data_IF_330640417631
#
_entry.id   IF_330640417631
#
_cell.length_a   1.000
_cell.length_b   1.000
_cell.length_c   1.000
_cell.angle_alpha   90.00
_cell.angle_beta   90.00
_cell.angle_gamma   90.00
#
_symmetry.space_group_name_H-M   'P 1'
#
loop_
_entity.id
_entity.type
_entity.pdbx_description
1 polymer ?
#
# COMPACT_ATOMS: atom_id res chain seq x y z
N UNK A 1 14.08 -44.06 20.09
CA UNK A 1 13.83 -42.39 20.36
C UNK A 1 13.53 -41.67 18.55
N UNK A 2 12.52 -40.78 18.84
CA UNK A 2 11.84 -40.39 17.46
C UNK A 2 12.40 -38.62 17.83
N UNK A 3 13.87 -37.98 17.06
CA UNK A 3 13.93 -36.98 17.29
C UNK A 3 12.59 -35.90 17.04
N UNK A 4 12.15 -35.47 17.78
CA UNK A 4 10.87 -34.53 17.52
C UNK A 4 11.94 -32.82 17.38
N UNK A 5 12.10 -32.85 16.14
CA UNK A 5 12.56 -31.30 15.46
C UNK A 5 11.75 -30.38 16.52
N UNK A 6 12.60 -29.72 16.85
CA UNK A 6 12.00 -28.32 17.03
C UNK A 6 10.25 -27.50 16.23
N UNK A 7 9.99 -27.13 17.31
CA UNK A 7 8.93 -26.37 16.12
C UNK A 7 9.84 -25.36 15.97
N UNK A 8 9.90 -24.65 15.05
CA UNK A 8 10.41 -23.82 14.13
C UNK A 8 9.36 -22.58 14.72
N UNK A 9 9.53 -21.78 15.45
CA UNK A 9 8.64 -20.97 15.88
C UNK A 9 8.78 -19.91 14.75
N UNK A 10 7.32 -19.23 14.35
CA UNK A 10 7.85 -18.57 13.16
C UNK A 10 8.47 -17.40 13.52
N UNK A 11 9.54 -17.06 12.83
CA UNK A 11 10.24 -15.91 12.70
C UNK A 11 9.82 -15.24 11.60
N UNK A 12 8.78 -14.65 11.90
CA UNK A 12 8.65 -12.91 10.96
C UNK A 12 9.22 -11.90 11.67
N UNK A 13 10.74 -11.56 10.81
CA UNK A 13 11.50 -10.71 11.11
C UNK A 13 11.46 -9.98 9.93
N UNK A 14 11.17 -8.88 10.60
CA UNK A 14 11.04 -8.15 9.07
C UNK A 14 12.28 -7.13 8.48
N UNK A 15 13.11 -7.56 9.03
CA UNK A 15 14.47 -7.37 8.45
C UNK A 15 15.43 -8.03 7.79
N UNK A 16 15.02 -8.78 7.85
CA UNK A 16 15.48 -10.34 7.00
C UNK A 16 14.96 -10.14 5.62
N UNK A 17 13.41 -10.06 5.48
CA UNK A 17 12.63 -9.99 4.63
C UNK A 17 13.08 -9.36 2.97
N UNK A 18 13.96 -8.08 3.35
CA UNK A 18 14.07 -7.51 1.68
C UNK A 18 14.79 -8.40 1.30
N UNK A 19 16.05 -9.10 1.98
CA UNK A 19 17.21 -9.53 1.44
C UNK A 19 16.70 -11.06 1.09
N UNK A 20 15.87 -11.78 1.58
CA UNK A 20 14.99 -13.21 1.37
C UNK A 20 14.66 -13.32 0.31
N UNK A 21 13.67 -12.33 -0.20
CA UNK A 21 12.73 -11.67 -1.41
C UNK A 21 14.18 -11.16 -2.22
N UNK A 22 15.03 -10.62 -2.31
CA UNK A 22 15.54 -10.57 -3.45
C UNK A 22 16.08 -11.83 -3.81
N UNK A 23 16.75 -12.54 -2.93
CA UNK A 23 17.38 -14.10 -3.67
C UNK A 23 15.99 -14.90 -3.99
N UNK A 24 14.73 -14.69 -4.35
CA UNK A 24 13.88 -15.21 -4.31
C UNK A 24 13.98 -15.20 -6.94
N UNK A 25 14.51 -16.05 -7.18
CA UNK A 25 14.08 -16.10 -8.44
C UNK A 25 13.32 -16.38 -9.14
N UNK A 26 13.14 -15.09 -10.20
CA UNK A 26 11.71 -15.44 -11.22
C UNK A 26 12.65 -15.32 -12.02
N UNK A 27 12.31 -16.43 -13.09
CA UNK A 27 12.69 -16.50 -14.55
C UNK A 27 11.76 -15.10 -15.53
N UNK A 28 11.88 -14.16 -15.85
CA UNK A 28 11.35 -13.25 -16.37
C UNK A 28 12.22 -12.40 -17.38
N UNK A 29 11.59 -11.80 -18.30
CA UNK A 29 11.94 -11.16 -19.55
C UNK A 29 13.01 -9.87 -19.31
N UNK A 30 12.87 -9.25 -18.02
CA UNK A 30 12.72 -8.06 -17.85
C UNK A 30 13.73 -7.93 -16.83
N UNK A 31 14.15 -6.83 -16.15
CA UNK A 31 14.92 -6.01 -14.85
C UNK A 31 13.96 -6.53 -14.22
N UNK A 32 14.91 -7.69 -12.75
CA UNK A 32 14.51 -7.99 -11.87
C UNK A 32 14.23 -6.69 -10.91
N UNK A 33 13.40 -6.59 -9.81
CA UNK A 33 12.72 -5.51 -9.03
C UNK A 33 14.33 -5.73 -7.97
N UNK A 34 14.90 -4.69 -7.64
CA UNK A 34 15.99 -4.35 -7.02
C UNK A 34 15.49 -4.67 -5.33
N UNK A 35 16.80 -4.31 -4.39
CA UNK A 35 16.28 -4.08 -3.02
C UNK A 35 15.75 -2.96 -1.91
N UNK A 36 15.24 -1.85 -3.20
CA UNK A 36 14.64 -0.28 -3.34
C UNK A 36 13.20 -0.99 -3.83
N UNK A 37 13.16 -1.55 -4.44
CA UNK A 37 11.66 -1.36 -5.26
C UNK A 37 11.17 -2.72 -4.36
N UNK A 38 11.46 -3.75 -3.85
CA UNK A 38 11.32 -4.60 -3.07
C UNK A 38 10.42 -4.06 -1.66
N UNK A 39 11.65 -2.82 -1.23
CA UNK A 39 11.03 -2.30 -0.12
C UNK A 39 10.32 -1.26 -0.28
N UNK A 40 10.08 -0.38 -1.15
CA UNK A 40 8.77 0.14 -1.64
C UNK A 40 7.66 -0.72 -1.94
N UNK A 41 7.87 -1.89 -2.61
CA UNK A 41 6.72 -2.44 -2.45
C UNK A 41 6.17 -2.87 -1.40
N UNK A 42 6.80 -3.75 -0.08
CA UNK A 42 6.56 -3.89 0.86
C UNK A 42 5.76 -2.43 1.95
N UNK A 43 6.56 -2.04 1.69
CA UNK A 43 5.46 -0.51 2.63
C UNK A 43 4.56 -0.09 1.48
N UNK A 44 4.05 -0.23 0.05
CA UNK A 44 2.75 -0.18 -0.30
C UNK A 44 1.86 -1.13 0.05
N UNK A 45 2.43 -2.21 0.11
CA UNK A 45 1.66 -3.43 0.51
C UNK A 45 1.01 -2.95 2.06
N UNK A 46 1.37 -2.59 3.31
CA UNK A 46 1.39 -2.54 4.14
C UNK A 46 0.35 -1.10 4.15
N UNK A 47 0.92 -0.22 3.58
CA UNK A 47 -0.07 1.08 3.34
C UNK A 47 -1.27 1.16 2.79
N UNK A 48 -1.14 0.36 2.23
CA UNK A 48 -2.69 0.10 0.99
C UNK A 48 -3.85 0.13 1.70
N UNK A 49 -4.39 -0.72 3.13
CA UNK A 49 -5.00 -0.32 3.34
C UNK A 49 -5.73 1.28 4.11
N UNK A 50 -4.98 1.72 4.59
CA UNK A 50 -5.09 3.35 5.13
C UNK A 50 -5.94 3.96 3.42
N UNK A 51 -4.50 4.37 2.56
CA UNK A 51 -4.66 4.66 1.37
C UNK A 51 -5.91 4.60 0.69
N UNK A 52 -6.73 3.11 0.84
CA UNK A 52 -7.70 2.70 0.21
C UNK A 52 -8.73 3.10 1.29
N UNK A 53 -8.46 3.66 2.76
CA UNK A 53 -9.54 3.75 3.72
C UNK A 53 -9.49 5.73 3.40
N UNK A 54 -8.46 6.31 3.10
CA UNK A 54 -8.65 7.92 2.28
C UNK A 54 -9.26 7.77 0.99
N UNK A 55 -9.29 7.07 0.01
CA UNK A 55 -10.05 6.98 -0.96
C UNK A 55 -11.59 6.81 -1.18
N UNK A 56 -11.94 5.96 0.00
CA UNK A 56 -13.11 5.37 0.47
C UNK A 56 -14.20 6.72 1.14
N UNK A 57 -13.00 7.44 1.71
CA UNK A 57 -13.53 8.62 2.76
C UNK A 57 -13.92 9.57 1.65
N UNK A 58 -12.81 9.75 1.02
CA UNK A 58 -13.42 11.12 -0.12
C UNK A 58 -14.13 10.76 -0.95
N UNK A 59 -14.59 9.16 -1.47
CA UNK A 59 -15.50 9.16 -2.19
C UNK A 59 -16.59 9.52 -1.65
N UNK A 60 -16.66 8.93 -0.57
CA UNK A 60 -17.95 9.20 0.64
C UNK A 60 -18.57 10.82 0.37
N UNK A 61 -17.40 11.28 1.05
CA UNK A 61 -17.64 13.36 0.92
C UNK A 61 -18.26 13.64 -0.49
N UNK A 62 -17.71 12.86 -1.85
CA UNK A 62 -18.13 13.57 -2.89
C UNK A 62 -19.32 13.23 -2.94
N UNK A 63 -20.15 12.29 -2.79
CA UNK A 63 -21.41 11.72 -2.80
C UNK A 63 -22.21 12.48 -1.82
N UNK A 64 -21.76 13.10 -0.65
CA UNK A 64 -22.46 14.40 -0.13
C UNK A 64 -23.35 15.43 -0.42
N UNK A 65 -24.70 15.41 -0.25
CA UNK A 65 -25.12 17.05 -0.86
C UNK A 65 -24.28 18.09 -0.23
N UNK A 66 -23.71 18.86 -1.64
CA UNK A 66 -22.81 20.27 -1.59
C UNK A 66 -23.97 21.13 -0.88
N UNK A 67 -23.96 22.02 0.07
CA UNK A 67 -24.29 23.65 0.90
C UNK A 67 -23.49 24.39 -0.21
N UNK A 68 -23.76 25.17 -1.16
CA UNK A 68 -22.88 26.05 -2.13
C UNK A 68 -21.16 26.00 -2.65
N UNK A 69 -21.53 24.54 -3.35
CA UNK A 69 -20.27 23.74 -3.65
C UNK A 69 -19.28 23.55 -2.72
N UNK A 70 -19.88 23.53 -1.49
CA UNK A 70 -18.90 23.00 -0.40
C UNK A 70 -19.31 22.20 0.66
N UNK A 71 -18.38 21.28 0.81
CA UNK A 71 -19.10 20.05 1.72
C UNK A 71 -18.17 20.19 3.29
N UNK A 72 -19.26 19.52 4.37
CA UNK A 72 -18.12 19.68 5.36
C UNK A 72 -16.73 19.61 5.93
N UNK A 73 -15.93 18.25 4.98
CA UNK A 73 -14.85 18.18 4.95
C UNK A 73 -14.28 18.97 4.40
N UNK A 74 -14.41 19.99 3.29
CA UNK A 74 -13.99 21.19 3.22
C UNK A 74 -14.01 22.32 4.20
N UNK A 75 -15.00 22.68 4.60
CA UNK A 75 -15.60 23.12 5.81
C UNK A 75 -14.16 23.21 7.35
N UNK A 76 -14.32 21.95 7.89
CA UNK A 76 -13.21 21.41 8.77
C UNK A 76 -11.71 21.72 7.89
N UNK A 77 -11.43 21.39 6.91
CA UNK A 77 -10.16 21.33 6.20
C UNK A 77 -10.10 23.05 6.04
N UNK A 78 -11.09 23.91 6.10
CA UNK A 78 -11.14 25.73 5.93
C UNK A 78 -10.57 25.91 7.40
N UNK A 79 -11.24 25.25 8.65
CA UNK A 79 -10.78 25.65 9.81
C UNK A 79 -9.23 25.55 9.98
N UNK A 80 -8.87 24.70 10.15
CA UNK A 80 -7.36 24.59 9.96
C UNK A 80 -6.25 25.42 9.37
N UNK A 81 -7.21 25.24 8.38
CA UNK A 81 -5.87 26.74 7.30
C UNK A 81 -6.38 28.24 7.71
N UNK A 82 -7.27 28.32 8.15
CA UNK A 82 -8.06 29.78 8.26
C UNK A 82 -7.51 30.33 9.99
N UNK A 83 -6.70 29.12 10.66
CA UNK A 83 -6.65 29.70 11.94
C UNK A 83 -4.71 30.50 11.84
N UNK A 84 -4.53 30.30 10.53
CA UNK A 84 -3.39 31.23 9.65
C UNK A 84 -3.90 32.43 9.46
N UNK A 85 -4.51 33.04 8.80
CA UNK A 85 -4.82 34.29 8.32
C UNK A 85 -6.24 34.77 9.35
N UNK A 86 -5.71 36.29 9.75
CA UNK A 86 -6.76 37.14 10.22
C UNK A 86 -7.87 37.66 8.95
N UNK A 87 -8.77 38.11 9.43
CA UNK A 87 -10.09 38.89 9.43
C UNK A 87 -10.76 39.36 7.36
N UNK A 88 -11.99 39.11 8.01
CA UNK A 88 -12.80 39.87 6.99
C UNK A 88 -12.89 39.46 4.76
N UNK A 89 -13.69 39.20 4.41
CA UNK A 89 -14.93 39.21 4.02
C UNK A 89 -15.54 38.67 3.44
N UNK A 90 -17.25 39.05 3.55
CA UNK A 90 -18.57 38.00 3.13
C UNK A 90 -18.88 38.69 1.61
N UNK A 91 -18.48 37.70 0.39
CA UNK A 91 -19.47 37.74 -0.85
C UNK A 91 -18.35 36.72 -1.74
N UNK A 92 -19.17 35.56 -1.70
CA UNK A 92 -18.86 34.53 -3.15
C UNK A 92 -17.07 34.18 -3.53
N UNK A 93 -16.64 34.30 -2.52
CA UNK A 93 -14.92 33.96 -2.94
C UNK A 93 -14.40 33.51 -2.56
N UNK A 94 -14.35 32.22 -2.85
CA UNK A 94 -13.48 30.40 -1.86
C UNK A 94 -12.09 31.10 -1.60
N UNK A 95 -11.54 31.87 -0.39
CA UNK A 95 -10.14 32.21 -0.47
C UNK A 95 -9.11 31.21 -1.77
N UNK A 96 -8.66 31.76 -2.39
CA UNK A 96 -7.23 30.98 -3.38
C UNK A 96 -6.66 29.66 -2.73
N UNK A 97 -6.40 30.18 -1.28
CA UNK A 97 -5.77 28.97 -0.23
C UNK A 97 -6.77 27.86 -0.18
N UNK A 98 -8.30 27.90 -0.28
CA UNK A 98 -9.46 26.78 -0.22
C UNK A 98 -9.32 25.87 -1.39
N UNK A 99 -9.37 26.74 -2.86
CA UNK A 99 -9.47 26.71 -3.87
C UNK A 99 -7.96 25.73 -4.27
N UNK A 100 -6.69 26.09 -4.23
CA UNK A 100 -5.70 25.46 -4.27
C UNK A 100 -5.71 23.97 -3.14
N UNK A 101 -5.84 24.04 -1.59
CA UNK A 101 -6.16 23.16 -0.84
C UNK A 101 -7.48 21.77 -1.18
N UNK A 102 -8.07 22.38 -2.19
CA UNK A 102 -9.06 21.08 -2.61
C UNK A 102 -8.72 20.79 -4.24
N UNK A 103 -7.93 21.52 -5.24
CA UNK A 103 -7.22 21.08 -5.89
C UNK A 103 -6.28 20.04 -5.26
N UNK A 104 -5.57 20.42 -4.68
CA UNK A 104 -3.70 19.59 -3.97
C UNK A 104 -4.90 18.40 -3.71
N UNK A 105 -5.90 18.09 -2.77
CA UNK A 105 -6.75 17.32 -2.33
C UNK A 105 -7.18 16.27 -3.17
N UNK A 106 -7.67 17.00 -4.15
CA UNK A 106 -8.15 16.36 -5.38
C UNK A 106 -6.96 15.12 -6.36
N UNK A 107 -5.99 16.00 -6.23
CA UNK A 107 -5.09 15.21 -6.66
C UNK A 107 -3.82 14.55 -6.16
N UNK A 108 -4.17 14.61 -5.03
CA UNK A 108 -3.95 13.58 -3.83
C UNK A 108 -4.88 12.22 -4.07
N UNK A 109 -6.24 12.58 -3.98
CA UNK A 109 -6.74 11.23 -4.14
C UNK A 109 -6.88 10.49 -5.77
N UNK A 110 -6.85 11.24 -6.65
CA UNK A 110 -6.28 10.54 -7.82
C UNK A 110 -5.25 9.48 -7.96
N UNK A 111 -4.21 10.02 -7.47
CA UNK A 111 -2.83 9.30 -6.97
C UNK A 111 -3.10 7.87 -5.73
N UNK A 112 -3.94 8.26 -5.01
CA UNK A 112 -3.80 7.23 -4.05
C UNK A 112 -5.51 6.03 -4.91
N UNK A 113 -6.21 6.99 -5.56
CA UNK A 113 -7.14 5.62 -6.25
C UNK A 113 -6.39 4.63 -7.62
N UNK A 114 -5.60 5.96 -7.98
CA UNK A 114 -4.62 4.95 -8.99
C UNK A 114 -3.52 3.92 -8.34
N UNK A 115 -3.04 4.48 -7.82
CA UNK A 115 -2.14 3.21 -6.72
C UNK A 115 -2.94 2.25 -6.45
N UNK A 116 -3.95 2.53 -5.22
CA UNK A 116 -4.69 1.32 -5.10
C UNK A 116 -5.34 0.26 -6.10
N UNK A 117 -6.01 0.64 -6.94
CA UNK A 117 -6.49 0.19 -8.07
C UNK A 117 -5.09 -0.57 -9.18
N UNK A 118 -4.31 0.04 -9.06
CA UNK A 118 -2.92 -1.20 -9.83
C UNK A 118 -2.43 -2.01 -8.87
N UNK A 119 -2.20 -2.06 -7.25
CA UNK A 119 -2.34 -2.48 -6.23
C UNK A 119 -3.47 -3.97 -6.32
N UNK A 120 -4.53 -3.57 -6.76
CA UNK A 120 -5.75 -4.41 -6.51
C UNK A 120 -5.89 -5.26 -7.50
N UNK A 121 -5.45 -4.38 -9.22
CA UNK A 121 -5.51 -5.50 -10.20
C UNK A 121 -4.32 -6.26 -10.26
N UNK A 122 -2.97 -6.29 -9.68
CA UNK A 122 -1.88 -7.15 -9.47
C UNK A 122 -2.10 -7.87 -8.76
N UNK A 123 -2.92 -7.97 -7.63
CA UNK A 123 -3.61 -8.75 -6.81
C UNK A 123 -4.15 -9.87 -6.89
N UNK A 124 -5.16 -9.42 -7.92
CA UNK A 124 -6.21 -10.10 -8.35
C UNK A 124 -5.64 -11.16 -9.54
N UNK A 125 -4.75 -10.83 -10.45
CA UNK A 125 -3.51 -11.31 -11.43
C UNK A 125 -2.88 -12.56 -11.01
N UNK A 126 -2.65 -12.63 -9.73
CA UNK A 126 -2.12 -13.88 -8.85
C UNK A 126 -3.18 -15.19 -9.41
N UNK A 127 -1.70 -16.06 -10.02
CA UNK A 127 -2.42 -17.12 -10.31
C UNK A 127 -2.48 -18.53 -9.47
N UNK A 128 -1.79 -18.69 -8.20
CA UNK A 128 -1.67 -19.57 -7.23
C UNK A 128 -2.59 -18.74 -6.10
N UNK A 129 -3.93 -20.37 -5.74
CA UNK A 129 -5.03 -20.32 -5.33
C UNK A 129 -4.24 -19.46 -3.43
N UNK A 130 -3.07 -20.49 -3.06
CA UNK A 130 -2.20 -19.57 -1.92
C UNK A 130 -1.84 -18.56 -1.31
N UNK A 131 -0.77 -18.20 -2.68
CA UNK A 131 -0.22 -17.01 -3.28
C UNK A 131 -1.11 -15.67 -3.22
N UNK A 132 -2.41 -16.03 -4.11
CA UNK A 132 -3.43 -15.06 -3.93
C UNK A 132 -4.48 -14.93 -2.25
N UNK A 133 -4.55 -16.17 -1.58
CA UNK A 133 -4.83 -15.75 -0.25
C UNK A 133 -4.52 -15.32 0.62
N UNK A 134 -2.95 -15.47 0.63
CA UNK A 134 -1.87 -15.04 1.48
C UNK A 134 -2.15 -13.30 1.38
N UNK A 135 -2.19 -12.77 0.05
CA UNK A 135 -1.83 -11.17 -0.42
C UNK A 135 -3.39 -11.03 0.55
N UNK A 136 -4.91 -11.53 0.10
CA UNK A 136 -5.97 -11.45 0.28
C UNK A 136 -5.79 -10.91 2.48
N UNK A 137 -5.60 -12.06 3.28
CA UNK A 137 -4.86 -12.04 4.23
C UNK A 137 -4.34 -11.15 5.27
N UNK A 138 -3.44 -10.49 4.48
CA UNK A 138 -2.40 -10.18 4.96
C UNK A 138 -2.47 -8.56 4.40
N UNK A 139 -2.52 -8.34 3.48
CA UNK A 139 -1.90 -6.97 2.96
C UNK A 139 -4.07 -6.30 2.09
N UNK A 140 -5.02 -6.79 1.53
CA UNK A 140 -6.04 -6.48 0.65
C UNK A 140 -6.96 -6.39 1.05
N UNK A 141 -7.47 -7.66 1.71
CA UNK A 141 -8.70 -8.19 2.16
C UNK A 141 -9.43 -7.00 2.92
N UNK A 142 -10.69 -7.47 3.51
CA UNK A 142 -11.07 -6.58 4.11
C UNK A 142 -10.84 -5.98 5.60
N UNK A 143 -10.75 -7.64 6.29
CA UNK A 143 -9.86 -7.89 7.33
C UNK A 143 -8.08 -8.23 7.02
N UNK A 144 -7.55 -6.95 8.23
CA UNK A 144 -6.19 -7.49 8.55
C UNK A 144 -6.01 -8.34 9.09
N UNK A 145 -5.11 -9.90 8.76
CA UNK A 145 -4.89 -10.90 9.68
C UNK A 145 -3.77 -10.58 10.08
N UNK A 146 -3.24 -10.68 11.42
CA UNK A 146 -2.24 -10.99 12.22
C UNK A 146 -1.27 -12.10 11.44
N UNK A 147 0.34 -11.79 11.01
CA UNK A 147 0.72 -12.60 10.90
C UNK A 147 0.57 -14.63 11.20
N UNK A 148 0.61 -14.65 12.23
CA UNK A 148 0.60 -15.76 13.31
C UNK A 148 -1.21 -16.47 12.51
N UNK A 149 -2.38 -15.51 12.99
CA UNK A 149 -3.17 -15.93 12.30
C UNK A 149 -3.82 -16.27 10.90
N UNK A 150 -2.85 -15.61 10.31
CA UNK A 150 -3.00 -15.60 8.64
C UNK A 150 -2.43 -17.45 8.58
N UNK A 151 -0.96 -17.51 9.45
CA UNK A 151 -0.49 -18.83 9.13
C UNK A 151 -1.27 -19.95 9.51
N UNK A 152 -2.38 -20.08 10.64
CA UNK A 152 -3.08 -20.63 11.31
C UNK A 152 -4.01 -20.95 10.31
N UNK A 153 -4.55 -19.95 9.70
CA UNK A 153 -5.85 -20.02 8.97
C UNK A 153 -5.41 -20.88 7.67
N UNK A 154 -4.28 -20.42 6.61
CA UNK A 154 -3.96 -21.37 6.07
C UNK A 154 -3.31 -22.99 6.64
N UNK A 155 -2.71 -23.16 7.35
CA UNK A 155 -2.74 -24.28 8.00
C UNK A 155 -3.67 -25.33 8.30
N UNK A 156 -5.19 -24.91 8.78
CA UNK A 156 -6.23 -25.62 8.54
C UNK A 156 -7.41 -25.68 7.28
N UNK A 157 -6.22 -25.09 6.16
CA UNK A 157 -7.13 -25.33 5.23
C UNK A 157 -8.12 -24.63 4.84
N UNK A 158 -8.96 -23.81 3.88
CA UNK A 158 -10.28 -23.05 3.33
C UNK A 158 -11.04 -24.15 2.57
N UNK A 159 -12.57 -24.08 3.50
CA UNK A 159 -13.18 -25.30 2.41
C UNK A 159 -13.51 -24.23 0.71
N UNK A 160 -12.62 -24.64 -0.06
CA UNK A 160 -13.51 -24.65 -1.29
C UNK A 160 -12.49 -25.11 -2.51
N UNK A 161 -11.23 -24.78 -1.91
CA UNK A 161 -10.07 -24.17 -3.40
C UNK A 161 -8.72 -25.11 -3.43
N UNK A 162 -8.40 -25.23 -1.93
CA UNK A 162 -7.02 -25.65 -1.53
C UNK A 162 -6.38 -26.18 -0.22
N UNK A 163 -5.51 -27.36 -0.12
CA UNK A 163 -5.31 -27.71 1.20
C UNK A 163 -4.84 -26.80 2.08
N UNK A 164 -4.74 -27.37 3.05
CA UNK A 164 -3.69 -27.01 4.11
C UNK A 164 -2.36 -26.93 4.15
N UNK A 165 -1.68 -25.65 4.35
CA UNK A 165 0.17 -25.33 4.12
C UNK A 165 0.93 -25.13 5.53
N UNK A 166 1.88 -25.88 5.46
CA UNK A 166 2.45 -25.90 6.62
C UNK A 166 3.56 -24.05 6.88
N UNK A 167 3.90 -23.91 8.06
CA UNK A 167 4.11 -22.44 7.79
C UNK A 167 5.48 -22.04 7.59
N UNK A 168 6.45 -23.13 6.99
CA UNK A 168 7.66 -22.76 6.30
C UNK A 168 7.20 -22.52 4.92
N UNK A 169 6.41 -23.35 4.36
CA UNK A 169 5.97 -23.17 3.00
C UNK A 169 4.82 -22.05 2.14
N UNK A 170 4.43 -21.61 4.20
CA UNK A 170 3.33 -19.93 3.62
C UNK A 170 4.43 -18.95 3.43
N UNK A 171 5.74 -19.03 4.40
CA UNK A 171 6.46 -18.10 4.28
C UNK A 171 7.54 -18.13 2.99
N UNK A 172 7.41 -18.85 2.33
CA UNK A 172 8.33 -18.86 0.77
C UNK A 172 7.24 -18.99 0.00
N UNK A 173 5.97 -18.71 -0.45
CA UNK A 173 4.91 -18.65 -0.72
C UNK A 173 4.53 -16.84 -0.96
N UNK A 174 4.84 -16.71 0.71
CA UNK A 174 4.78 -14.73 0.83
C UNK A 174 5.88 -14.25 0.51
N UNK A 175 7.43 -14.88 0.23
CA UNK A 175 8.19 -13.99 -0.19
C UNK A 175 8.08 -13.92 -2.10
N UNK A 176 8.06 -14.72 -2.74
CA UNK A 176 7.76 -15.18 -3.89
C UNK A 176 6.45 -14.22 -4.58
N UNK A 177 4.84 -14.58 -3.40
CA UNK A 177 4.34 -13.29 -4.15
C UNK A 177 4.72 -12.15 -3.78
N UNK A 178 5.34 -11.70 -2.91
CA UNK A 178 6.04 -10.36 -2.66
C UNK A 178 6.71 -9.68 -3.99
N UNK A 179 7.92 -10.49 -3.89
CA UNK A 179 8.80 -10.43 -5.56
C UNK A 179 7.94 -10.69 -6.99
N UNK A 180 6.89 -11.27 -6.99
CA UNK A 180 6.38 -11.23 -8.46
C UNK A 180 5.43 -10.13 -8.28
N UNK A 181 4.92 -9.09 -6.91
CA UNK A 181 4.27 -8.25 -7.20
C UNK A 181 4.81 -7.19 -7.27
N UNK A 182 6.02 -6.80 -6.76
CA UNK A 182 6.96 -6.16 -6.83
C UNK A 182 7.47 -5.79 -8.93
N UNK A 183 7.81 -7.00 -9.02
CA UNK A 183 8.03 -7.22 -10.21
C UNK A 183 7.05 -6.29 -11.43
N UNK A 184 5.45 -6.91 -11.01
CA UNK A 184 4.03 -6.54 -11.37
C UNK A 184 4.89 -5.00 -11.32
N UNK A 185 4.99 -4.10 -10.08
CA UNK A 185 4.45 -2.97 -9.74
C UNK A 185 5.63 -1.87 -10.42
N UNK A 186 6.82 -2.48 -10.76
CA UNK A 186 7.65 -1.93 -11.55
C UNK A 186 7.17 -1.94 -12.92
N UNK A 187 6.82 -3.10 -13.79
CA UNK A 187 6.86 -2.92 -14.66
C UNK A 187 5.09 -1.99 -15.26
N UNK A 188 5.09 -1.65 -14.50
CA UNK A 188 3.43 -0.75 -14.39
C UNK A 188 3.52 0.61 -14.45
N UNK A 189 4.61 1.20 -13.49
CA UNK A 189 5.50 2.58 -12.97
C UNK A 189 4.32 2.44 -11.69
N UNK A 190 4.37 2.04 -11.12
CA UNK A 190 3.09 2.02 -9.85
C UNK A 190 4.70 2.44 -8.64
N UNK A 191 5.86 1.81 -9.15
CA UNK A 191 6.63 2.18 -7.88
C UNK A 191 6.98 3.25 -8.08
N UNK A 192 7.34 3.83 -9.52
CA UNK A 192 8.06 5.70 -9.61
C UNK A 192 7.24 6.11 -8.39
N UNK A 193 6.00 6.35 -7.84
CA UNK A 193 5.17 7.06 -7.32
C UNK A 193 5.45 7.04 -5.95
N UNK A 194 6.36 5.86 -5.44
CA UNK A 194 6.46 5.66 -4.37
C UNK A 194 8.03 5.62 -4.10
N UNK A 195 8.16 7.10 -3.41
CA UNK A 195 9.87 7.85 -3.01
C UNK A 195 10.66 7.04 -1.79
N UNK A 196 11.70 6.74 -1.63
CA UNK A 196 12.79 6.98 -0.25
C UNK A 196 13.29 8.22 -0.12
N UNK A 197 13.12 8.82 1.07
CA UNK A 197 14.03 10.02 1.30
C UNK A 197 14.48 9.76 2.19
N UNK A 198 16.44 9.31 1.73
CA UNK A 198 17.64 9.04 2.79
C UNK A 198 17.86 10.63 3.66
N UNK A 199 17.19 11.86 3.12
CA UNK A 199 16.99 12.61 4.19
C UNK A 199 18.68 13.31 4.55
N UNK A 200 19.61 14.12 3.09
CA UNK A 200 20.82 14.10 3.40
C UNK A 200 21.82 13.26 4.12
N UNK A 201 21.49 11.90 4.09
CA UNK A 201 21.88 11.14 5.02
C UNK A 201 22.49 10.51 6.39
N UNK A 202 21.28 11.54 7.29
CA UNK A 202 21.09 11.27 8.27
C UNK A 202 19.74 10.26 8.43
N UNK A 203 19.30 9.56 8.05
CA UNK A 203 18.58 8.32 8.00
C UNK A 203 18.83 7.33 7.22
N UNK A 204 19.31 6.34 8.11
CA UNK A 204 20.25 4.75 7.02
C UNK A 204 18.51 4.41 6.57
N UNK A 205 17.26 4.05 7.20
CA UNK A 205 16.23 3.54 6.88
C UNK A 205 15.51 4.31 5.84
N UNK A 206 15.84 5.86 5.74
CA UNK A 206 14.95 6.78 4.77
C UNK A 206 13.28 6.73 5.16
N UNK A 207 12.98 7.65 5.14
CA UNK A 207 11.58 7.92 4.88
C UNK A 207 11.15 7.30 3.49
N UNK A 208 9.95 6.51 3.83
CA UNK A 208 8.97 6.01 2.73
C UNK A 208 7.56 6.58 2.35
N UNK A 209 7.30 7.22 1.46
CA UNK A 209 6.22 7.96 0.86
C UNK A 209 5.59 8.05 -0.27
N UNK A 210 4.51 8.77 -0.31
CA UNK A 210 3.96 8.25 -1.98
C UNK A 210 3.99 9.84 -2.48
N UNK A 211 4.93 10.35 -3.69
CA UNK A 211 4.81 11.67 -4.60
C UNK A 211 4.32 11.59 -5.50
N UNK A 212 3.68 13.02 -6.10
CA UNK A 212 3.21 13.12 -6.96
C UNK A 212 4.46 13.32 -8.12
N UNK A 213 4.32 12.63 -9.47
CA UNK A 213 5.44 13.04 -10.23
C UNK A 213 5.28 14.00 -10.85
N UNK A 214 5.81 15.28 -10.06
CA UNK A 214 5.63 16.27 -11.30
C UNK A 214 6.44 15.89 -12.92
N UNK A 215 5.69 16.45 -13.47
CA UNK A 215 6.17 16.35 -15.02
C UNK A 215 6.92 17.90 -15.01
N UNK A 216 7.99 18.28 -14.88
CA UNK A 216 8.69 19.22 -14.68
C UNK A 216 10.30 18.49 -14.83
N UNK A 217 10.58 17.96 -15.69
CA UNK A 217 12.34 17.93 -16.23
C UNK A 217 11.77 17.33 -17.91
N UNK A 218 11.58 18.43 -18.84
CA UNK A 218 11.92 18.62 -20.23
C UNK A 218 12.01 19.86 -20.39
#
# INVERSE_FOLDING_TARGET
>A
MIEVLPVIESDFNPKNDVELISQVYQVQFFENADHEDIRKTIWLLNSYRTIKGLVDSYEFVLKQPQENGLNDFDMAGVEGAVKRLGSSDSISNLPANVLIAKETRHNNYLLYKRVTEAVAHAANNIIDPHEHKIVQLLFIGERKYRYKDAVEYMRKGYKTVAYGIEATTFAEKRRKVIASLANTLLFNGTLDYVTIDYGRGRNKEGEIGLRQLNIREG
#
